data_IF_404218373271
#
_entry.id   IF_404218373271
#
_cell.length_a   1.000
_cell.length_b   1.000
_cell.length_c   1.000
_cell.angle_alpha   90.00
_cell.angle_beta   90.00
_cell.angle_gamma   90.00
#
_symmetry.space_group_name_H-M   'P 1'
#
loop_
_entity.id
_entity.type
_entity.pdbx_description
1 polymer ?
#
# COMPACT_ATOMS: atom_id res chain seq x y z
N UNK A 1 -21.22 17.30 18.48
CA UNK A 1 -20.44 17.01 17.20
C UNK A 1 -18.51 16.56 17.95
N UNK A 2 -18.22 15.27 17.44
CA UNK A 2 -17.13 14.86 18.20
C UNK A 2 -16.01 15.53 17.23
N UNK A 3 -15.33 16.22 17.94
CA UNK A 3 -13.64 16.10 17.21
C UNK A 3 -13.55 15.35 16.87
N UNK A 4 -13.22 15.06 15.66
CA UNK A 4 -12.30 14.31 14.58
C UNK A 4 -10.79 14.86 15.53
N UNK A 5 -10.05 13.78 16.11
CA UNK A 5 -8.65 13.85 16.51
C UNK A 5 -7.37 14.04 15.66
N UNK A 6 -6.74 15.00 15.27
CA UNK A 6 -6.17 15.14 13.81
C UNK A 6 -5.26 14.45 13.76
N UNK A 7 -5.12 13.86 12.92
CA UNK A 7 -3.86 12.66 12.36
C UNK A 7 -2.52 13.09 12.44
N UNK A 8 -1.88 12.33 13.05
CA UNK A 8 -0.37 12.46 13.26
C UNK A 8 0.73 11.90 12.59
N UNK A 9 1.28 12.75 11.21
CA UNK A 9 2.19 12.51 10.61
C UNK A 9 3.70 12.55 10.84
N UNK A 10 4.40 11.76 11.17
CA UNK A 10 5.89 11.96 10.81
C UNK A 10 6.23 12.18 9.53
N UNK A 11 7.19 13.43 9.72
CA UNK A 11 8.11 13.39 8.42
C UNK A 11 9.40 13.45 8.80
N UNK A 12 9.91 12.27 7.50
CA UNK A 12 11.57 12.13 7.77
C UNK A 12 12.19 13.03 6.51
N UNK A 13 12.69 13.73 7.00
CA UNK A 13 13.66 14.73 5.89
C UNK A 13 14.49 15.58 6.25
N UNK A 14 15.50 15.55 6.00
CA UNK A 14 17.10 16.12 5.93
C UNK A 14 16.83 17.20 5.46
N UNK A 15 16.04 18.30 4.31
CA UNK A 15 16.05 19.42 3.88
C UNK A 15 15.16 20.10 4.45
N UNK A 16 15.54 21.46 5.51
CA UNK A 16 15.00 22.26 6.32
C UNK A 16 13.89 23.13 5.00
N UNK A 17 13.76 23.30 4.43
CA UNK A 17 13.27 23.92 3.45
C UNK A 17 11.96 23.15 2.78
N UNK A 18 12.05 21.62 2.40
CA UNK A 18 11.38 20.82 2.00
C UNK A 18 10.38 20.45 3.41
N UNK A 19 10.93 20.23 4.61
CA UNK A 19 10.44 20.03 5.77
C UNK A 19 9.70 21.04 6.53
N UNK A 20 10.40 22.59 6.44
CA UNK A 20 9.40 23.48 6.79
C UNK A 20 8.00 23.67 5.97
N UNK A 21 8.17 23.69 4.55
CA UNK A 21 7.31 23.38 3.63
C UNK A 21 6.10 22.78 3.69
N UNK A 22 6.90 21.25 4.09
CA UNK A 22 5.70 20.17 4.56
C UNK A 22 4.82 20.44 5.90
N UNK A 23 5.74 20.82 6.68
CA UNK A 23 4.88 21.24 7.93
C UNK A 23 3.96 22.20 8.17
N UNK A 24 4.35 23.03 7.11
CA UNK A 24 3.38 24.19 7.15
C UNK A 24 2.00 23.80 6.55
N UNK A 25 2.13 23.45 5.07
CA UNK A 25 1.25 23.03 4.12
C UNK A 25 0.07 21.66 5.23
N UNK A 26 0.87 20.99 5.69
CA UNK A 26 0.38 19.61 6.27
C UNK A 26 -0.89 20.31 7.73
N UNK A 27 0.00 21.05 8.30
CA UNK A 27 -0.65 21.61 9.42
C UNK A 27 -1.85 22.55 8.93
N UNK A 28 -1.96 23.40 7.85
CA UNK A 28 -2.97 24.04 7.00
C UNK A 28 -3.90 22.98 6.89
N UNK A 29 -3.83 22.03 6.48
CA UNK A 29 -5.00 20.91 6.31
C UNK A 29 -5.25 19.93 7.28
N UNK A 30 -5.02 20.37 8.12
CA UNK A 30 -5.42 19.70 9.83
C UNK A 30 -4.61 18.54 10.31
N UNK A 31 -4.01 17.91 9.78
CA UNK A 31 -2.68 17.15 10.13
C UNK A 31 -2.21 17.62 11.46
N UNK A 32 -1.46 16.99 12.69
CA UNK A 32 -0.61 17.44 13.38
C UNK A 32 0.62 16.64 12.41
N UNK A 33 2.03 17.44 12.56
CA UNK A 33 3.19 16.90 12.52
C UNK A 33 4.70 16.69 13.10
N UNK A 34 5.41 15.82 13.42
CA UNK A 34 5.99 15.68 13.85
C UNK A 34 7.54 15.65 12.66
N UNK A 35 8.40 16.84 12.80
CA UNK A 35 9.22 16.47 11.94
C UNK A 35 10.88 16.33 12.59
N UNK A 36 11.53 15.07 11.73
CA UNK A 36 12.83 14.68 12.12
C UNK A 36 13.56 14.74 10.98
N UNK A 37 14.93 15.08 10.86
CA UNK A 37 15.82 15.77 9.96
C UNK A 37 17.05 14.14 9.21
N UNK A 38 16.66 13.02 10.45
CA UNK A 38 17.56 12.11 10.33
C UNK A 38 16.98 10.22 10.88
N UNK A 39 17.82 9.15 9.88
CA UNK A 39 17.21 8.65 9.94
C UNK A 39 17.04 7.19 11.10
N UNK A 40 18.01 7.77 12.40
CA UNK A 40 18.40 7.27 13.69
C UNK A 40 17.23 7.59 14.32
N UNK A 41 17.02 9.18 14.46
CA UNK A 41 16.05 9.57 15.06
C UNK A 41 14.49 9.67 14.98
N UNK A 42 14.35 9.05 14.07
CA UNK A 42 13.15 8.62 12.86
C UNK A 42 12.78 7.43 13.66
N UNK A 43 13.50 6.40 13.34
CA UNK A 43 13.79 4.55 14.34
C UNK A 43 13.47 4.87 15.41
N UNK A 44 13.91 5.75 16.33
CA UNK A 44 13.24 5.87 17.65
C UNK A 44 11.80 6.14 18.03
N UNK A 45 11.74 7.65 16.97
CA UNK A 45 10.61 8.14 17.31
C UNK A 45 9.31 7.32 17.06
N UNK A 46 9.43 6.22 15.73
CA UNK A 46 8.77 4.96 15.21
C UNK A 46 8.34 4.10 16.60
N UNK A 47 9.16 3.93 17.38
CA UNK A 47 9.13 2.84 17.86
C UNK A 47 8.51 3.66 19.67
N UNK A 48 7.92 4.66 19.83
CA UNK A 48 7.99 5.34 21.12
C UNK A 48 6.79 6.32 20.56
N UNK A 49 6.17 6.47 19.25
CA UNK A 49 5.49 7.51 18.70
C UNK A 49 4.01 7.07 18.53
N UNK A 50 2.86 7.14 18.91
CA UNK A 50 1.42 7.00 17.95
C UNK A 50 1.61 7.79 16.60
N UNK A 51 1.77 7.18 15.67
CA UNK A 51 1.76 7.92 14.20
C UNK A 51 0.96 7.37 13.43
N UNK A 52 -0.10 7.90 12.79
CA UNK A 52 -1.57 7.93 11.68
C UNK A 52 -0.85 7.71 9.86
N UNK A 53 0.53 8.38 10.03
CA UNK A 53 1.26 7.88 8.55
C UNK A 53 2.91 8.28 8.92
N UNK A 54 3.49 7.82 8.05
CA UNK A 54 4.85 8.06 7.89
C UNK A 54 5.26 8.71 6.25
N UNK A 55 5.75 10.02 6.13
CA UNK A 55 6.36 10.38 4.97
C UNK A 55 7.69 10.09 5.24
N UNK A 56 8.19 9.83 4.33
CA UNK A 56 10.07 9.30 4.79
C UNK A 56 10.63 9.44 3.37
N UNK A 57 11.72 10.82 3.07
CA UNK A 57 12.98 10.67 2.69
C UNK A 57 13.69 9.36 2.56
N UNK A 58 13.92 8.88 0.99
CA UNK A 58 14.95 7.96 0.89
C UNK A 58 16.40 8.21 1.47
N UNK A 59 17.26 8.96 1.28
CA UNK A 59 18.31 9.86 1.55
C UNK A 59 18.83 10.90 2.72
N UNK A 60 18.63 10.22 3.88
CA UNK A 60 18.74 10.41 4.94
C UNK A 60 19.60 9.99 5.53
N UNK A 61 20.35 10.84 6.96
CA UNK A 61 21.80 10.95 7.65
C UNK A 61 21.01 9.48 8.11
N UNK A 62 22.17 9.02 8.97
CA UNK A 62 21.93 7.13 9.40
C UNK A 62 21.17 6.33 8.55
N UNK A 63 20.37 6.12 9.34
CA UNK A 63 19.36 4.80 8.55
C UNK A 63 18.58 5.75 7.46
N UNK A 64 18.58 4.75 6.35
CA UNK A 64 17.69 5.04 5.16
C UNK A 64 16.38 4.81 5.31
N UNK A 65 15.59 5.91 4.42
CA UNK A 65 14.10 5.82 4.53
C UNK A 65 13.55 4.45 3.80
N UNK A 66 14.27 3.96 3.28
CA UNK A 66 14.21 2.33 2.84
C UNK A 66 13.85 1.35 3.78
N UNK A 67 15.29 1.59 5.06
CA UNK A 67 14.98 0.74 6.03
C UNK A 67 14.09 0.90 6.95
N UNK A 68 13.86 1.79 7.34
CA UNK A 68 13.01 2.83 8.10
C UNK A 68 11.52 1.98 7.79
N UNK A 69 11.36 1.91 6.45
CA UNK A 69 10.26 1.36 5.47
C UNK A 69 10.19 -0.09 6.04
N UNK A 70 10.96 -0.81 5.72
CA UNK A 70 11.22 -1.94 6.23
C UNK A 70 11.02 -2.18 7.79
N UNK A 71 11.46 -1.92 8.82
CA UNK A 71 10.93 -1.85 9.95
C UNK A 71 9.86 -1.30 10.49
N UNK A 72 9.05 -0.41 10.08
CA UNK A 72 7.85 -0.29 10.18
C UNK A 72 6.58 -0.69 10.07
N UNK A 73 7.08 -2.17 8.75
CA UNK A 73 6.62 -2.96 8.25
C UNK A 73 7.00 -4.82 8.95
N UNK A 74 7.80 -4.53 9.73
CA UNK A 74 8.19 -5.69 10.75
C UNK A 74 7.13 -5.51 12.15
N UNK A 75 6.85 -4.50 12.59
CA UNK A 75 5.86 -3.78 13.42
C UNK A 75 4.49 -4.78 13.36
N UNK A 76 3.66 -5.12 14.29
CA UNK A 76 2.56 -5.58 14.55
C UNK A 76 1.18 -4.48 14.29
N UNK A 77 1.64 -3.50 14.20
CA UNK A 77 1.03 -2.11 14.19
C UNK A 77 1.24 -1.70 12.36
N UNK A 78 0.14 -1.63 11.43
CA UNK A 78 0.16 -0.62 10.28
C UNK A 78 0.03 0.50 10.51
N UNK A 79 0.60 1.18 9.96
CA UNK A 79 1.24 2.59 9.17
C UNK A 79 1.54 2.86 8.14
N UNK A 80 0.13 3.77 7.72
CA UNK A 80 0.79 4.00 5.94
C UNK A 80 1.63 4.53 5.83
N UNK A 81 2.52 4.30 4.71
CA UNK A 81 3.98 5.13 4.24
C UNK A 81 4.15 5.41 2.72
N UNK A 82 4.27 7.03 2.84
CA UNK A 82 4.68 7.83 1.51
C UNK A 82 6.11 7.44 1.68
N UNK A 83 6.65 6.72 0.40
CA UNK A 83 8.64 7.13 0.16
C UNK A 83 8.03 8.62 -0.41
N UNK A 84 9.09 9.53 -0.69
CA UNK A 84 9.20 11.01 -1.27
C UNK A 84 10.73 10.58 -1.30
N UNK A 85 11.34 10.97 -2.87
CA UNK A 85 12.13 10.82 -3.10
C UNK A 85 12.53 11.56 -4.56
N UNK A 86 13.96 11.97 -5.40
CA UNK A 86 14.45 12.57 -5.74
C UNK A 86 13.81 11.70 -7.25
N UNK A 87 13.96 12.64 -8.85
CA UNK A 87 13.41 12.55 -9.90
C UNK A 87 14.87 11.74 -10.27
N UNK A 88 14.34 10.37 -11.00
CA UNK A 88 15.96 9.35 -11.62
C UNK A 88 15.70 8.27 -10.93
N UNK A 89 15.31 8.03 -9.87
CA UNK A 89 15.34 6.92 -9.06
C UNK A 89 14.43 5.63 -9.16
N UNK A 90 14.41 5.38 -9.99
CA UNK A 90 13.48 4.26 -10.77
C UNK A 90 13.72 3.00 -9.72
N UNK A 91 14.64 2.70 -9.71
CA UNK A 91 15.40 1.40 -9.20
C UNK A 91 14.90 1.57 -7.45
N UNK A 92 15.16 2.83 -6.83
CA UNK A 92 15.01 2.61 -5.42
C UNK A 92 13.65 3.17 -5.37
N UNK A 93 12.79 3.57 -6.22
CA UNK A 93 10.69 3.40 -6.09
C UNK A 93 10.34 2.46 -5.98
N UNK A 94 11.17 1.33 -6.97
CA UNK A 94 10.43 0.02 -7.29
C UNK A 94 11.01 -0.78 -5.65
N UNK A 95 11.97 -0.49 -4.87
CA UNK A 95 12.86 -1.06 -4.01
C UNK A 95 11.65 -0.80 -3.18
N UNK A 96 11.82 1.12 -2.79
CA UNK A 96 10.50 0.87 -1.61
C UNK A 96 9.01 0.79 -2.04
N UNK A 97 8.32 0.50 -2.78
CA UNK A 97 7.22 -0.15 -2.92
C UNK A 97 7.48 -2.03 -2.36
N UNK A 98 8.44 -2.79 -3.13
CA UNK A 98 8.77 -3.70 -2.51
C UNK A 98 9.80 -4.10 -0.90
N UNK A 99 9.67 -3.30 -0.30
CA UNK A 99 9.87 -3.15 0.98
C UNK A 99 8.42 -2.46 1.56
N UNK A 100 7.22 -2.58 1.03
CA UNK A 100 6.16 -2.60 1.53
C UNK A 100 5.64 -0.72 1.82
N UNK A 101 6.65 -0.09 1.09
CA UNK A 101 5.26 1.59 0.85
C UNK A 101 4.41 1.13 0.00
N UNK A 102 3.34 2.32 0.45
CA UNK A 102 2.21 2.20 0.35
C UNK A 102 1.93 2.96 -0.90
N UNK A 103 2.49 4.19 -1.38
CA UNK A 103 2.91 4.94 -1.92
C UNK A 103 4.32 5.61 -2.42
N UNK A 104 4.40 5.89 -3.36
CA UNK A 104 5.75 6.87 -4.09
C UNK A 104 5.54 8.22 -4.00
N UNK A 105 6.41 9.43 -4.01
CA UNK A 105 6.10 10.78 -4.92
C UNK A 105 7.52 11.00 -4.89
N UNK A 106 7.75 11.61 -6.37
CA UNK A 106 9.19 12.37 -6.93
C UNK A 106 9.02 13.42 -6.78
N UNK A 107 10.85 13.91 -5.97
CA UNK A 107 10.54 15.32 -5.76
C UNK A 107 11.37 15.88 -7.38
N UNK A 108 10.60 16.98 -7.78
CA UNK A 108 9.82 18.19 -7.57
C UNK A 108 8.21 17.72 -7.12
N UNK A 109 7.54 17.60 -6.23
CA UNK A 109 6.23 17.23 -6.10
C UNK A 109 5.27 18.23 -5.64
N UNK A 110 4.12 17.68 -6.25
CA UNK A 110 2.86 19.26 -5.54
C UNK A 110 2.68 18.99 -4.36
N UNK A 111 2.55 20.03 -3.22
CA UNK A 111 2.14 20.01 -2.10
C UNK A 111 0.40 19.07 -2.25
N UNK A 112 -0.67 19.63 -2.85
CA UNK A 112 -1.94 19.23 -2.94
C UNK A 112 -1.79 17.84 -3.49
N UNK A 113 -1.02 17.32 -4.40
CA UNK A 113 -0.61 15.89 -4.96
C UNK A 113 -0.72 15.25 -3.41
N UNK A 114 0.39 15.92 -2.82
CA UNK A 114 1.07 14.79 -1.51
C UNK A 114 -0.10 14.60 -0.63
N UNK A 115 -0.91 15.48 -0.15
CA UNK A 115 -1.88 15.97 0.79
C UNK A 115 -3.12 14.97 0.11
N UNK A 116 -3.23 14.95 -1.45
CA UNK A 116 -4.54 14.67 -1.92
C UNK A 116 -4.41 12.65 -1.55
N UNK A 117 -3.06 12.51 -1.83
CA UNK A 117 -2.19 10.86 -1.76
C UNK A 117 -2.95 10.36 -0.36
N UNK A 118 -2.14 11.55 0.87
CA UNK A 118 -2.29 11.17 2.11
C UNK A 118 -4.32 10.83 2.53
N UNK A 119 -4.65 11.93 2.33
CA UNK A 119 -6.17 11.64 1.83
C UNK A 119 -6.46 10.21 1.87
N UNK A 120 -6.37 10.04 0.43
CA UNK A 120 -7.10 8.72 -0.18
C UNK A 120 -6.26 7.78 0.79
N UNK A 121 -5.46 7.47 1.18
CA UNK A 121 -4.95 6.58 2.31
C UNK A 121 -5.63 6.48 3.34
N UNK A 122 -5.85 7.47 4.33
CA UNK A 122 -6.98 7.57 5.39
C UNK A 122 -7.85 7.18 5.07
N UNK A 123 -8.60 8.36 3.91
CA UNK A 123 -10.05 7.16 3.62
C UNK A 123 -10.21 5.93 3.30
N UNK A 124 -9.19 5.28 2.86
CA UNK A 124 -9.30 3.49 2.69
C UNK A 124 -8.84 2.83 3.86
N UNK A 125 -8.53 3.56 4.65
CA UNK A 125 -7.74 2.93 5.73
C UNK A 125 -9.93 2.67 7.06
N UNK A 126 -9.97 3.76 6.61
CA UNK A 126 -11.40 4.14 7.08
C UNK A 126 -12.56 3.41 6.57
N UNK A 127 -12.52 3.22 5.38
CA UNK A 127 -13.47 2.53 4.39
C UNK A 127 -13.45 1.12 4.96
N UNK A 128 -12.31 0.27 5.47
CA UNK A 128 -11.57 -0.64 5.60
C UNK A 128 -12.52 -1.35 6.97
N UNK A 129 -12.16 -0.21 7.66
CA UNK A 129 -12.80 -0.12 9.17
C UNK A 129 -13.87 -0.46 8.78
N UNK A 130 -14.79 0.12 8.17
CA UNK A 130 -16.42 0.44 8.03
C UNK A 130 -16.70 -1.04 7.03
N UNK A 131 -16.49 -1.22 6.55
CA UNK A 131 -16.35 -1.80 5.43
C UNK A 131 -16.12 -3.59 6.35
N UNK A 132 -15.06 -3.57 7.22
CA UNK A 132 -15.11 -4.96 7.67
C UNK A 132 -16.35 -4.97 9.04
N UNK A 133 -17.00 -4.27 9.47
CA UNK A 133 -18.42 -3.99 10.07
C UNK A 133 -19.51 -4.17 9.34
N UNK A 134 -19.22 -4.35 7.83
CA UNK A 134 -20.38 -4.42 7.24
C UNK A 134 -19.81 -5.70 5.85
N UNK A 135 -19.47 -6.39 6.14
CA UNK A 135 -18.80 -7.14 5.41
C UNK A 135 -19.50 -8.56 5.20
N UNK A 136 -19.87 -9.28 4.39
CA UNK A 136 -20.35 -10.32 4.00
C UNK A 136 -19.29 -10.83 4.45
N UNK A 137 -19.14 -12.54 4.93
CA UNK A 137 -18.17 -13.21 5.68
C UNK A 137 -16.87 -13.25 4.50
N UNK A 138 -15.89 -14.10 5.43
CA UNK A 138 -14.17 -14.13 4.83
C UNK A 138 -14.82 -14.94 3.42
N UNK A 139 -13.79 -14.79 2.45
CA UNK A 139 -13.77 -15.22 0.88
C UNK A 139 -12.61 -16.67 1.29
N UNK A 140 -13.29 -17.64 0.42
CA UNK A 140 -12.69 -18.90 0.68
C UNK A 140 -13.06 -19.25 -1.15
N UNK A 141 -11.70 -19.18 -1.66
CA UNK A 141 -11.62 -18.85 -3.49
C UNK A 141 -10.52 -19.92 -3.68
N UNK A 142 -10.71 -21.47 -3.85
CA UNK A 142 -9.47 -22.77 -4.59
C UNK A 142 -8.54 -22.09 -3.58
N UNK A 143 -9.04 -22.47 -1.92
CA UNK A 143 -7.86 -22.69 -1.23
C UNK A 143 -7.45 -21.50 -0.83
N UNK A 144 -7.50 -20.38 -1.44
CA UNK A 144 -7.13 -19.05 -0.78
C UNK A 144 -8.31 -18.67 0.32
N UNK A 145 -7.83 -18.21 1.44
CA UNK A 145 -8.65 -17.64 2.38
C UNK A 145 -8.40 -16.10 2.74
N UNK A 146 -9.42 -15.27 2.64
CA UNK A 146 -9.06 -13.84 2.87
C UNK A 146 -10.47 -13.33 4.40
N UNK A 147 -10.28 -12.90 5.64
CA UNK A 147 -10.72 -12.50 6.15
C UNK A 147 -10.57 -11.21 5.73
N UNK A 148 -11.62 -9.94 5.51
CA UNK A 148 -11.34 -8.54 5.61
C UNK A 148 -11.50 -7.81 6.67
N UNK A 149 -12.00 -8.74 7.95
CA UNK A 149 -12.32 -8.23 8.99
C UNK A 149 -10.87 -8.29 9.94
N UNK A 150 -10.44 -9.41 10.18
CA UNK A 150 -8.95 -9.68 10.76
C UNK A 150 -7.74 -9.13 9.52
N UNK A 151 -7.99 -9.01 8.74
CA UNK A 151 -7.05 -9.25 7.44
C UNK A 151 -5.98 -10.14 7.29
N UNK A 152 -6.54 -11.67 8.06
CA UNK A 152 -5.71 -12.65 7.55
C UNK A 152 -6.39 -13.16 6.65
N UNK A 153 -4.83 -13.46 5.97
CA UNK A 153 -4.95 -14.52 4.48
C UNK A 153 -4.20 -15.97 4.65
N UNK A 154 -4.67 -16.86 4.10
CA UNK A 154 -3.89 -18.28 3.87
C UNK A 154 -4.57 -18.21 2.64
N UNK A 155 -3.28 -19.71 1.95
CA UNK A 155 -3.34 -20.64 0.67
C UNK A 155 -2.95 -21.75 1.25
N UNK A 156 -4.09 -23.13 0.97
CA UNK A 156 -3.85 -23.90 0.80
C UNK A 156 -3.83 -24.16 2.41
N UNK A 157 -4.80 -23.53 4.00
CA UNK A 157 -4.24 -23.55 5.23
C UNK A 157 -2.90 -22.79 5.69
N UNK A 158 -1.67 -22.46 4.86
CA UNK A 158 -0.71 -21.95 5.33
C UNK A 158 -1.21 -20.38 5.42
N UNK A 159 -0.57 -19.76 6.33
CA UNK A 159 -0.84 -18.43 7.01
C UNK A 159 -0.12 -17.41 5.45
N UNK A 160 -0.25 -16.65 5.31
CA UNK A 160 0.28 -15.48 4.15
C UNK A 160 0.68 -14.37 4.72
N UNK A 161 2.04 -14.24 4.63
CA UNK A 161 2.23 -12.52 5.21
C UNK A 161 2.28 -11.63 3.97
N UNK A 162 1.25 -10.69 4.20
CA UNK A 162 0.72 -9.43 2.73
C UNK A 162 1.16 -8.19 3.76
N UNK A 163 1.57 -7.42 2.75
CA UNK A 163 1.30 -6.26 3.51
C UNK A 163 -0.06 -5.69 3.31
N UNK A 164 -0.51 -4.30 3.52
CA UNK A 164 -1.62 -3.94 3.57
C UNK A 164 -2.28 -4.15 2.46
N UNK A 165 -1.38 -3.17 1.07
CA UNK A 165 -1.51 -3.04 -0.11
C UNK A 165 -1.63 -3.95 -0.73
N UNK A 166 -1.19 -5.47 -0.72
CA UNK A 166 -1.30 -6.47 -1.29
C UNK A 166 -2.13 -7.26 -0.68
N UNK A 167 -2.65 -6.82 0.61
CA UNK A 167 -4.28 -7.97 0.82
C UNK A 167 -5.41 -7.05 0.28
N UNK A 168 -5.25 -5.46 0.13
CA UNK A 168 -6.43 -4.41 -0.50
C UNK A 168 -6.35 -5.53 -1.94
N UNK A 169 -5.58 -5.32 -2.75
CA UNK A 169 -5.52 -6.25 -4.12
C UNK A 169 -5.80 -7.29 -4.26
N UNK A 170 -5.28 -7.78 -3.58
CA UNK A 170 -5.75 -9.37 -3.10
C UNK A 170 -6.95 -9.95 -3.63
N UNK A 171 -7.68 -9.10 -2.05
CA UNK A 171 -9.47 -8.81 -1.77
C UNK A 171 -10.23 -8.75 -2.65
N UNK A 172 -9.33 -7.38 -3.66
CA UNK A 172 -10.57 -6.75 -4.74
C UNK A 172 -10.77 -7.58 -5.68
N UNK A 173 -9.66 -8.74 -6.38
CA UNK A 173 -9.68 -9.63 -6.85
C UNK A 173 -10.35 -10.48 -6.94
N UNK A 174 -10.37 -11.01 -5.40
CA UNK A 174 -11.18 -12.39 -5.24
C UNK A 174 -12.39 -12.10 -5.03
N UNK A 175 -12.97 -10.91 -4.70
CA UNK A 175 -14.22 -10.28 -4.95
C UNK A 175 -14.78 -10.27 -6.28
N UNK A 176 -13.85 -10.23 -7.81
CA UNK A 176 -14.27 -10.04 -8.37
C UNK A 176 -13.80 -11.16 -9.24
N UNK A 177 -13.71 -12.32 -9.10
CA UNK A 177 -13.71 -13.35 -10.03
C UNK A 177 -13.51 -13.63 -11.31
N UNK A 178 -12.41 -13.42 -12.02
CA UNK A 178 -12.67 -13.97 -13.76
C UNK A 178 -13.00 -12.05 -14.45
N UNK A 179 -13.06 -11.13 -13.38
CA UNK A 179 -12.88 -9.62 -14.31
C UNK A 179 -11.86 -9.30 -14.66
N UNK A 180 -11.72 -8.93 -15.81
CA UNK A 180 -10.50 -7.85 -16.14
C UNK A 180 -10.32 -6.80 -15.69
N UNK A 181 -9.52 -5.91 -14.75
CA UNK A 181 -8.97 -4.62 -14.87
C UNK A 181 -7.95 -3.82 -15.33
N UNK A 182 -8.04 -2.91 -16.14
CA UNK A 182 -6.73 -1.72 -16.43
C UNK A 182 -5.48 -1.94 -15.13
N UNK A 183 -4.79 -1.57 -15.42
CA UNK A 183 -3.62 -0.93 -14.34
C UNK A 183 -4.41 0.55 -13.54
N UNK A 184 -5.02 1.11 -14.42
CA UNK A 184 -5.77 2.63 -13.86
C UNK A 184 -7.08 2.26 -12.88
N UNK A 185 -7.88 1.05 -13.43
CA UNK A 185 -8.81 0.75 -12.67
C UNK A 185 -8.52 -0.12 -11.35
N UNK A 186 -7.68 -0.51 -11.47
CA UNK A 186 -7.26 -1.40 -10.40
C UNK A 186 -6.08 0.01 -9.40
N UNK A 187 -5.63 0.59 -9.86
CA UNK A 187 -4.95 2.14 -8.99
C UNK A 187 -6.19 2.74 -8.57
N UNK A 188 -7.08 3.13 -9.00
CA UNK A 188 -8.22 4.18 -8.57
C UNK A 188 -8.72 3.24 -7.42
N UNK A 189 -9.41 1.76 -7.52
CA UNK A 189 -10.41 1.20 -6.75
C UNK A 189 -8.98 0.75 -5.80
N UNK A 190 -8.36 0.47 -5.64
CA UNK A 190 -7.18 -0.10 -4.79
C UNK A 190 -6.12 0.65 -4.38
N UNK A 191 -5.75 2.03 -4.88
CA UNK A 191 -5.39 3.08 -4.41
C UNK A 191 -5.86 4.26 -3.94
N UNK A 192 -7.11 4.40 -4.46
CA UNK A 192 -7.90 5.47 -4.77
C UNK A 192 -7.95 6.60 -5.11
N UNK A 193 -6.66 6.68 -6.22
CA UNK A 193 -6.41 7.56 -6.98
C UNK A 193 -5.90 6.89 -8.20
N UNK A 194 -6.43 8.04 -9.29
CA UNK A 194 -6.29 8.12 -10.69
C UNK A 194 -4.87 8.95 -10.98
N UNK A 195 -3.89 8.56 -11.38
CA UNK A 195 -2.57 9.28 -12.23
C UNK A 195 -1.47 8.58 -13.04
N UNK A 196 -1.82 9.23 -14.28
CA UNK A 196 -0.87 8.68 -15.14
C UNK A 196 0.30 8.96 -15.07
N UNK A 197 0.97 7.21 -15.16
CA UNK A 197 2.59 6.96 -14.91
C UNK A 197 2.81 6.28 -13.47
N UNK A 198 1.72 6.33 -12.41
CA UNK A 198 1.60 5.21 -11.57
C UNK A 198 1.37 3.96 -11.61
N UNK A 199 1.16 3.86 -12.93
CA UNK A 199 0.66 2.03 -13.29
C UNK A 199 2.00 1.27 -13.06
N UNK A 200 3.15 1.28 -12.87
CA UNK A 200 3.96 0.77 -12.18
C UNK A 200 4.30 0.25 -10.71
N UNK A 201 3.42 1.39 -9.86
CA UNK A 201 3.01 0.99 -8.79
C UNK A 201 2.14 -0.83 -8.80
N UNK A 202 1.15 -1.10 -9.30
CA UNK A 202 0.29 -2.15 -9.63
C UNK A 202 1.08 -3.29 -9.83
N UNK A 203 2.05 -3.20 -11.20
CA UNK A 203 2.84 -4.28 -11.55
C UNK A 203 3.77 -4.48 -10.63
N UNK A 204 4.02 -3.70 -9.85
CA UNK A 204 5.53 -4.40 -8.81
C UNK A 204 4.26 -4.93 -7.43
N UNK A 205 3.24 -4.50 -7.02
CA UNK A 205 2.41 -5.17 -6.47
C UNK A 205 1.53 -6.76 -6.66
N UNK A 206 1.66 -6.58 -7.93
CA UNK A 206 1.30 -7.88 -8.64
C UNK A 206 2.35 -8.71 -8.98
N UNK A 207 3.63 -8.29 -8.95
CA UNK A 207 4.75 -9.25 -8.80
C UNK A 207 4.92 -9.52 -7.59
N UNK A 208 5.00 -9.02 -6.71
CA UNK A 208 5.65 -9.36 -5.10
C UNK A 208 3.99 -10.76 -5.01
N UNK A 209 2.49 -9.89 -4.95
CA UNK A 209 1.77 -10.90 -4.91
C UNK A 209 2.18 -12.45 -5.59
N UNK A 210 2.02 -12.63 -6.83
CA UNK A 210 2.43 -13.94 -7.70
C UNK A 210 3.60 -14.97 -6.78
N UNK A 211 5.04 -13.74 -6.09
CA UNK A 211 6.55 -14.69 -5.67
C UNK A 211 5.25 -15.43 -3.90
N UNK A 212 3.80 -14.66 -3.61
CA UNK A 212 3.48 -15.21 -2.49
C UNK A 212 2.57 -16.21 -2.48
N UNK A 213 1.75 -15.95 -3.63
CA UNK A 213 0.22 -16.91 -3.89
C UNK A 213 0.51 -17.88 -5.38
N UNK A 214 1.36 -17.93 -5.94
CA UNK A 214 1.57 -18.86 -7.31
C UNK A 214 2.93 -19.76 -7.00
N UNK A 215 2.87 -21.05 -7.31
CA UNK A 215 3.80 -22.23 -7.44
C UNK A 215 4.86 -21.68 -8.14
N UNK A 216 4.76 -20.78 -9.29
CA UNK A 216 5.69 -20.19 -10.12
C UNK A 216 5.50 -18.80 -10.49
N UNK A 217 6.11 -17.63 -10.31
CA UNK A 217 5.39 -16.65 -10.48
C UNK A 217 6.36 -16.29 -11.72
N UNK A 218 6.48 -16.28 -13.02
CA UNK A 218 7.10 -16.22 -14.33
C UNK A 218 5.53 -17.55 -15.05
N UNK A 219 5.10 -17.85 -14.30
CA UNK A 219 3.84 -18.77 -14.85
C UNK A 219 3.01 -18.70 -14.16
N UNK A 220 2.34 -17.69 -13.99
CA UNK A 220 1.45 -17.47 -12.90
C UNK A 220 -0.16 -18.12 -13.67
N UNK A 221 -1.34 -18.46 -12.56
CA UNK A 221 -2.31 -19.34 -12.98
C UNK A 221 -3.12 -18.82 -11.97
N UNK A 222 -2.89 -18.07 -10.98
CA UNK A 222 -4.43 -17.37 -10.31
C UNK A 222 -4.32 -15.77 -10.35
N UNK A 223 -3.07 -14.99 -10.74
CA UNK A 223 -3.23 -13.18 -11.06
C UNK A 223 -2.71 -13.36 -12.44
N UNK A 224 -3.57 -13.23 -13.93
CA UNK A 224 -2.83 -13.81 -14.84
C UNK A 224 -2.95 -12.32 -15.65
N UNK A 225 -2.20 -11.88 -16.31
CA UNK A 225 -1.79 -11.17 -17.29
C UNK A 225 -2.70 -11.25 -18.63
N UNK A 226 -3.78 -10.05 -19.06
CA UNK A 226 -4.37 -9.99 -20.59
C UNK A 226 -3.41 -8.62 -20.73
N UNK A 227 -2.86 -9.42 -21.94
CA UNK A 227 -2.26 -8.32 -22.68
C UNK A 227 -2.67 -7.29 -23.26
N UNK A 228 -2.15 -6.19 -23.39
CA UNK A 228 -2.83 -4.72 -23.88
C UNK A 228 -3.51 -4.09 -22.78
N UNK A 229 -4.55 -4.95 -21.79
CA UNK A 229 -5.30 -4.03 -21.13
C UNK A 229 -5.09 -4.53 -19.70
N UNK A 230 -4.60 -5.58 -18.92
CA UNK A 230 -4.50 -5.16 -17.45
C UNK A 230 -4.06 -6.93 -16.73
N UNK A 231 -5.06 -6.93 -15.63
CA UNK A 231 -4.97 -8.20 -15.02
C UNK A 231 -6.36 -8.65 -14.71
N UNK A 232 -6.09 -9.92 -14.51
CA UNK A 232 -7.53 -10.65 -13.58
C UNK A 232 -7.02 -11.93 -12.46
N UNK A 233 -7.86 -12.20 -11.72
CA UNK A 233 -7.80 -13.24 -10.95
C UNK A 233 -8.99 -14.33 -12.11
N UNK A 234 -7.63 -15.40 -11.77
CA UNK A 234 -8.48 -16.93 -12.87
C UNK A 234 -9.16 -17.70 -10.98
N UNK A 235 -10.27 -18.20 -11.51
CA UNK A 235 -10.73 -19.14 -10.78
C UNK A 235 -10.92 -20.48 -11.51
N UNK A 236 -10.34 -21.31 -10.66
CA UNK A 236 -10.64 -22.69 -11.11
C UNK A 236 -11.96 -22.66 -11.65
N UNK A 237 -12.57 -23.04 -12.96
CA UNK A 237 -13.92 -23.36 -13.05
C UNK A 237 -13.64 -24.85 -12.86
N UNK A 238 -13.99 -25.35 -11.77
CA UNK A 238 -14.15 -27.15 -12.03
C UNK A 238 -15.76 -27.37 -12.98
N UNK A 239 -15.24 -27.33 -14.12
CA UNK A 239 -16.11 -28.23 -14.98
C UNK A 239 -16.61 -29.55 -14.47
N UNK A 240 -17.59 -29.20 -14.13
CA UNK A 240 -18.57 -30.46 -13.48
C UNK A 240 -18.38 -31.46 -14.89
N UNK A 241 -17.60 -33.02 -14.92
CA UNK A 241 -17.85 -33.35 -15.55
C UNK A 241 -19.14 -34.00 -15.64
N UNK A 242 -20.08 -33.70 -16.75
CA UNK A 242 -21.46 -33.95 -17.23
C UNK A 242 -21.03 -35.66 -17.59
N UNK A 243 -21.55 -36.40 -16.64
CA UNK A 243 -21.54 -37.92 -17.43
C UNK A 243 -22.26 -38.12 -18.79
N UNK A 244 -21.63 -38.89 -19.32
CA UNK A 244 -22.32 -39.25 -21.24
C UNK A 244 -23.28 -40.19 -20.69
#
# INVERSE_FOLDING_TARGET
MCARESKCVLVVEDDPDIAEMLAINLLDEGFRVEHVADGDTASERMTQGNFDMLLLDIMLPGMSGLDLCRQARMSATYIPIIIISARGAESQRILGLELGADDYIAKPFSVLELVARMRALFRREAALGRDARRAVGAIDLDGLYLDPVTREASLAGSPLTLTAREFDLLLYFARHPGQVFSRIELLENVWGYSHAGYEHTVNTHINRLRHKIEQNSAQPTRILTVWGVGYKFAVETHHAEQPA
#
